data_IF_033852677487
#
_entry.id   IF_033852677487
#
_cell.length_a   1.000
_cell.length_b   1.000
_cell.length_c   1.000
_cell.angle_alpha   90.00
_cell.angle_beta   90.00
_cell.angle_gamma   90.00
#
_symmetry.space_group_name_H-M   'P 1'
#
loop_
_entity.id
_entity.type
_entity.pdbx_description
1 polymer ?
#
# COMPACT_ATOMS: atom_id res chain seq x y z
N UNK A 1 8.95 24.48 -9.59
CA UNK A 1 10.13 24.27 -9.40
C UNK A 1 10.58 22.48 -10.43
N UNK A 2 10.48 22.52 -11.83
CA UNK A 2 10.60 21.22 -12.28
C UNK A 2 12.09 20.76 -12.21
N UNK A 3 11.76 19.42 -11.67
CA UNK A 3 13.18 18.58 -11.42
C UNK A 3 13.08 18.09 -12.75
N UNK A 4 14.79 18.41 -13.09
CA UNK A 4 15.07 17.68 -14.61
C UNK A 4 15.60 16.49 -13.84
N UNK A 5 15.21 15.37 -14.52
CA UNK A 5 15.72 14.12 -14.87
C UNK A 5 16.50 13.97 -15.94
N UNK A 6 17.73 13.37 -15.06
CA UNK A 6 18.68 13.21 -16.15
C UNK A 6 18.43 11.60 -16.78
N UNK A 7 18.66 11.70 -17.99
CA UNK A 7 18.69 10.92 -19.04
C UNK A 7 19.38 9.46 -18.83
N UNK A 8 19.34 8.98 -18.27
CA UNK A 8 19.85 7.64 -18.57
C UNK A 8 19.56 6.02 -19.00
N UNK A 9 20.27 5.65 -20.09
CA UNK A 9 20.50 4.32 -20.78
C UNK A 9 19.18 3.55 -21.05
N UNK A 10 18.68 3.56 -22.48
CA UNK A 10 17.66 3.31 -22.85
C UNK A 10 17.58 1.70 -22.38
N UNK A 11 16.94 1.13 -21.24
CA UNK A 11 16.23 -0.15 -21.33
C UNK A 11 15.17 0.00 -20.67
N UNK A 12 14.18 -0.66 -21.41
CA UNK A 12 12.62 -1.27 -20.55
C UNK A 12 12.28 -0.44 -19.27
N UNK A 13 11.74 0.39 -19.12
CA UNK A 13 11.21 1.35 -18.04
C UNK A 13 10.22 1.30 -17.97
N UNK A 14 9.72 0.03 -17.65
CA UNK A 14 8.27 -0.41 -16.71
C UNK A 14 8.49 -0.47 -15.73
N UNK A 15 9.13 0.24 -14.77
CA UNK A 15 9.10 0.35 -13.09
C UNK A 15 9.79 1.54 -12.41
N UNK A 16 9.69 1.44 -11.12
CA UNK A 16 9.93 2.52 -10.34
C UNK A 16 11.58 1.83 -9.77
N UNK A 17 12.58 2.71 -10.02
CA UNK A 17 13.39 2.43 -9.17
C UNK A 17 13.91 3.36 -8.02
N UNK A 18 14.36 3.00 -6.55
CA UNK A 18 15.02 3.67 -5.69
C UNK A 18 16.11 3.65 -5.51
N UNK A 19 17.02 4.74 -5.31
CA UNK A 19 18.40 4.84 -5.29
C UNK A 19 18.92 5.97 -4.29
N UNK A 20 19.67 4.61 -2.68
CA UNK A 20 19.93 5.39 -1.93
C UNK A 20 18.82 6.56 -1.47
N UNK A 21 18.00 6.30 -1.38
CA UNK A 21 16.82 7.25 -0.85
C UNK A 21 16.87 7.28 0.64
N UNK A 22 16.70 8.44 1.11
CA UNK A 22 17.18 8.23 2.76
C UNK A 22 16.03 9.75 2.94
N UNK A 23 15.11 9.21 3.92
CA UNK A 23 13.88 10.57 4.22
C UNK A 23 14.10 10.84 5.90
N UNK A 24 14.19 12.12 5.70
CA UNK A 24 14.41 12.77 7.25
C UNK A 24 13.15 13.44 8.03
N UNK A 25 12.95 12.58 8.67
CA UNK A 25 11.41 13.39 9.79
C UNK A 25 11.48 13.65 11.00
N UNK A 26 11.41 14.96 11.39
CA UNK A 26 11.38 15.47 12.80
C UNK A 26 13.17 14.99 13.58
N UNK A 27 13.95 15.17 12.41
CA UNK A 27 15.21 14.90 13.16
C UNK A 27 16.04 13.80 13.20
N UNK A 28 14.90 12.91 12.87
CA UNK A 28 14.85 10.94 12.86
C UNK A 28 15.11 10.29 11.19
N UNK A 29 15.75 9.64 10.99
CA UNK A 29 16.16 9.06 10.08
C UNK A 29 14.70 7.63 9.83
N UNK A 30 13.33 8.25 8.94
CA UNK A 30 12.64 7.61 8.91
C UNK A 30 12.97 6.46 8.01
N UNK A 31 13.61 7.04 6.98
CA UNK A 31 14.19 5.85 6.09
C UNK A 31 15.96 6.34 5.87
N UNK A 32 16.42 5.18 5.81
CA UNK A 32 17.99 5.48 5.08
C UNK A 32 18.48 4.37 3.97
N UNK A 33 18.78 4.91 3.34
CA UNK A 33 19.29 4.51 1.64
C UNK A 33 19.17 3.56 1.26
N UNK A 34 17.52 3.17 1.31
CA UNK A 34 16.93 2.65 0.54
C UNK A 34 17.63 2.43 -1.14
N UNK A 35 17.54 1.42 -1.61
CA UNK A 35 18.14 1.02 -3.32
C UNK A 35 17.23 -0.41 -3.14
N UNK A 36 15.65 -0.16 -4.06
CA UNK A 36 15.14 -1.23 -4.37
C UNK A 36 14.19 -0.73 -6.16
N UNK A 37 13.96 -1.94 -6.50
CA UNK A 37 12.93 -1.93 -7.49
C UNK A 37 11.60 -2.39 -7.54
N UNK A 38 11.24 -1.57 -8.21
CA UNK A 38 10.13 -2.13 -8.19
C UNK A 38 9.11 -2.47 -9.92
N UNK A 39 8.47 -3.45 -9.86
CA UNK A 39 8.68 -3.55 -11.38
C UNK A 39 6.83 -3.98 -11.99
N UNK A 40 7.19 -3.56 -12.99
CA UNK A 40 5.63 -3.83 -13.82
C UNK A 40 5.12 -5.33 -13.77
N UNK A 41 3.75 -5.50 -13.70
CA UNK A 41 3.25 -6.53 -13.12
C UNK A 41 3.65 -7.61 -11.50
N UNK A 42 4.50 -7.04 -11.17
CA UNK A 42 4.80 -7.78 -9.63
C UNK A 42 4.17 -6.84 -8.27
N UNK A 43 3.82 -7.74 -7.24
CA UNK A 43 3.35 -7.22 -6.15
C UNK A 43 4.02 -7.07 -5.33
N UNK A 44 4.41 -6.25 -4.05
CA UNK A 44 5.64 -6.07 -3.01
C UNK A 44 5.19 -5.88 -2.05
N UNK A 45 5.18 -6.81 -0.78
CA UNK A 45 4.70 -6.72 0.52
C UNK A 45 6.22 -5.63 1.43
N UNK A 46 5.39 -5.07 2.07
CA UNK A 46 6.77 -3.66 3.02
C UNK A 46 6.33 -4.33 4.28
N UNK A 47 7.21 -5.11 5.47
CA UNK A 47 6.55 -6.00 6.40
C UNK A 47 8.16 -5.13 7.47
N UNK A 48 7.43 -5.02 8.94
CA UNK A 48 8.43 -4.56 9.72
C UNK A 48 7.64 -3.78 10.87
N UNK A 49 8.60 -3.05 11.82
CA UNK A 49 7.76 -2.62 12.78
C UNK A 49 6.95 -1.89 13.09
N UNK A 50 6.40 -0.73 13.93
CA UNK A 50 5.43 0.55 14.12
C UNK A 50 6.95 1.02 13.89
N UNK A 51 6.98 2.33 12.97
CA UNK A 51 7.95 3.13 12.87
C UNK A 51 8.90 2.52 11.56
N UNK A 52 8.98 1.42 11.19
CA UNK A 52 10.14 1.29 10.39
C UNK A 52 9.87 1.96 8.71
N UNK A 53 9.33 2.54 8.76
CA UNK A 53 8.87 3.57 7.80
C UNK A 53 8.47 2.89 6.17
N UNK A 54 7.22 2.05 6.59
CA UNK A 54 6.26 1.24 5.74
C UNK A 54 5.68 2.67 5.07
N UNK A 55 4.87 3.25 5.49
CA UNK A 55 4.25 4.54 5.81
C UNK A 55 5.04 5.54 4.55
N UNK A 56 5.95 5.95 5.25
CA UNK A 56 6.94 6.67 4.23
C UNK A 56 7.57 6.16 3.01
N UNK A 57 7.72 5.31 3.00
CA UNK A 57 8.39 4.52 1.47
C UNK A 57 6.96 4.49 0.74
N UNK A 58 5.88 4.42 1.14
CA UNK A 58 4.82 4.67 -0.03
C UNK A 58 4.47 6.12 -0.01
N UNK A 59 4.25 7.19 0.68
CA UNK A 59 4.08 8.10 0.81
C UNK A 59 5.56 8.80 -0.51
N UNK A 60 6.53 8.43 -0.35
CA UNK A 60 7.75 8.90 -1.36
C UNK A 60 7.41 7.89 -2.76
N UNK A 61 7.01 6.68 -2.77
CA UNK A 61 6.68 6.36 -4.62
C UNK A 61 5.40 7.12 -4.86
N UNK A 62 4.41 7.43 -3.88
CA UNK A 62 3.04 8.46 -3.90
C UNK A 62 3.63 9.60 -4.70
N UNK A 63 4.85 10.23 -4.62
CA UNK A 63 5.46 11.66 -4.66
C UNK A 63 4.99 12.55 -3.90
N UNK A 64 4.40 11.88 -2.83
CA UNK A 64 3.66 12.99 -1.78
C UNK A 64 4.81 13.44 -0.68
N UNK A 65 5.87 12.98 -0.45
CA UNK A 65 7.22 13.05 0.03
C UNK A 65 8.38 13.03 -1.28
N UNK A 66 9.22 14.02 -0.69
CA UNK A 66 10.50 14.54 -1.29
C UNK A 66 11.03 13.30 -0.41
N UNK A 67 12.45 12.76 -1.29
CA UNK A 67 13.69 12.01 -0.60
C UNK A 67 14.52 13.54 -0.16
N UNK A 68 15.30 13.04 1.13
CA UNK A 68 16.46 14.28 1.63
C UNK A 68 17.41 14.25 0.96
N UNK A 69 17.82 12.62 0.92
CA UNK A 69 18.81 12.34 -0.26
C UNK A 69 18.40 10.85 -1.05
N UNK A 70 19.19 10.76 -2.30
CA UNK A 70 18.85 9.91 -3.23
C UNK A 70 18.25 9.77 -4.39
N UNK A 71 17.63 9.35 -5.09
CA UNK A 71 16.52 9.30 -6.06
C UNK A 71 15.43 8.32 -6.09
N UNK A 72 14.90 9.04 -7.03
CA UNK A 72 13.51 8.18 -7.50
C UNK A 72 13.54 7.90 -9.22
N UNK A 73 13.56 7.30 -9.79
CA UNK A 73 13.59 7.31 -11.60
C UNK A 73 13.10 5.70 -12.17
N UNK A 74 12.82 6.20 -13.59
CA UNK A 74 12.00 5.16 -14.20
C UNK A 74 10.78 6.38 -14.65
N UNK A 75 9.72 5.25 -14.94
CA UNK A 75 8.82 6.24 -15.75
C UNK A 75 7.83 6.87 -14.90
N UNK A 76 7.29 7.84 -14.89
CA UNK A 76 6.29 8.54 -14.20
C UNK A 76 5.48 8.20 -14.13
N UNK A 77 4.79 6.69 -13.57
CA UNK A 77 3.74 6.27 -13.68
C UNK A 77 1.97 7.07 -13.00
N UNK A 78 0.99 6.52 -13.40
CA UNK A 78 -0.13 7.55 -12.65
C UNK A 78 -0.09 6.77 -11.49
N UNK A 79 -0.31 6.90 -9.91
CA UNK A 79 -0.34 6.32 -8.50
C UNK A 79 -1.49 6.52 -8.30
N UNK A 80 -2.39 5.54 -7.72
CA UNK A 80 -3.55 5.42 -6.92
C UNK A 80 -2.96 5.17 -5.38
N UNK A 81 -3.02 6.01 -4.32
CA UNK A 81 -2.79 5.74 -2.95
C UNK A 81 -3.95 5.70 -2.43
N UNK A 82 -3.80 4.69 -1.21
CA UNK A 82 -5.24 4.04 0.21
C UNK A 82 -4.21 4.04 1.37
N UNK A 83 -4.43 5.23 1.63
CA UNK A 83 -3.87 5.62 2.96
C UNK A 83 -4.79 4.67 4.13
N UNK A 84 -3.85 4.67 5.43
CA UNK A 84 -4.18 3.97 6.52
C UNK A 84 -5.57 5.24 7.32
N UNK A 85 -6.42 5.52 6.92
CA UNK A 85 -7.46 6.26 7.12
C UNK A 85 -8.18 6.19 8.76
N UNK A 86 -7.62 6.95 9.65
CA UNK A 86 -8.24 7.31 10.87
C UNK A 86 -9.31 8.25 11.27
N UNK A 87 -9.41 8.92 10.46
CA UNK A 87 -9.76 10.37 9.94
C UNK A 87 -11.62 9.64 9.88
N UNK A 88 -12.24 10.39 10.41
CA UNK A 88 -14.16 10.36 10.32
C UNK A 88 -14.28 11.70 9.01
N UNK A 89 -14.74 11.28 7.77
CA UNK A 89 -14.50 12.26 6.88
C UNK A 89 -16.31 12.98 7.17
N UNK A 90 -15.68 13.98 7.52
CA UNK A 90 -16.60 15.39 7.79
C UNK A 90 -17.40 15.82 6.70
N UNK A 91 -17.61 14.87 5.53
CA UNK A 91 -17.94 15.31 4.26
C UNK A 91 -19.02 14.14 3.63
N UNK A 92 -20.25 14.64 3.99
CA UNK A 92 -21.75 13.83 3.45
C UNK A 92 -21.79 13.35 2.42
N UNK A 93 -20.22 12.54 2.17
CA UNK A 93 -20.53 11.94 0.10
C UNK A 93 -21.20 10.69 0.17
N UNK A 94 -21.75 10.44 -0.61
CA UNK A 94 -22.42 9.08 -0.74
C UNK A 94 -21.14 8.17 -1.65
N UNK A 95 -20.70 7.01 -1.21
CA UNK A 95 -20.07 6.27 -1.66
C UNK A 95 -20.02 6.79 -3.37
N UNK A 96 -21.11 6.79 -4.57
CA UNK A 96 -21.12 7.10 -5.35
C UNK A 96 -20.48 8.07 -5.99
N UNK A 97 -20.29 9.33 -5.20
CA UNK A 97 -19.59 10.38 -5.42
C UNK A 97 -17.86 10.19 -4.92
N UNK A 98 -17.88 9.49 -4.00
CA UNK A 98 -16.27 9.26 -3.62
C UNK A 98 -15.85 8.36 -4.93
N UNK A 99 -16.44 7.62 -5.36
CA UNK A 99 -15.83 6.56 -6.28
C UNK A 99 -15.76 7.76 -7.43
N UNK A 100 -16.49 8.50 -7.87
CA UNK A 100 -16.21 9.32 -9.32
C UNK A 100 -15.36 10.25 -9.16
N UNK A 101 -15.12 10.82 -7.74
CA UNK A 101 -13.84 11.66 -7.31
C UNK A 101 -12.62 11.09 -8.23
N UNK A 102 -12.32 9.58 -7.79
CA UNK A 102 -11.21 9.11 -8.79
C UNK A 102 -10.77 9.52 -10.53
N UNK A 103 -11.80 10.00 -10.99
CA UNK A 103 -12.07 10.01 -12.22
C UNK A 103 -12.19 11.45 -12.61
N UNK A 104 -11.69 12.25 -11.40
CA UNK A 104 -11.66 13.72 -11.84
C UNK A 104 -10.49 14.02 -12.24
N UNK A 105 -9.97 14.72 -13.34
CA UNK A 105 -8.87 15.48 -13.62
C UNK A 105 -9.10 16.63 -13.70
N UNK A 106 -7.54 17.75 -12.60
CA UNK A 106 -7.42 18.99 -12.70
C UNK A 106 -6.84 19.10 -14.29
N UNK A 107 -8.57 19.52 -14.89
CA UNK A 107 -8.64 20.59 -16.29
C UNK A 107 -9.06 22.27 -15.97
N UNK A 108 -8.59 23.09 -17.00
CA UNK A 108 -9.07 24.36 -16.79
C UNK A 108 -10.65 24.74 -16.82
N UNK A 109 -11.34 23.36 -17.44
CA UNK A 109 -12.52 23.40 -18.00
C UNK A 109 -13.27 22.06 -16.57
N UNK A 110 -14.59 22.50 -16.95
CA UNK A 110 -15.41 21.81 -15.84
C UNK A 110 -15.52 20.31 -17.03
N UNK A 111 -14.76 19.28 -16.53
CA UNK A 111 -15.01 17.77 -17.10
C UNK A 111 -15.97 17.21 -16.44
N UNK A 112 -16.92 16.75 -17.57
CA UNK A 112 -18.25 15.93 -17.10
C UNK A 112 -17.37 14.40 -17.38
N UNK A 113 -17.79 13.49 -16.24
CA UNK A 113 -17.62 12.47 -16.30
C UNK A 113 -18.21 11.42 -17.55
N UNK A 114 -17.01 11.02 -18.68
CA UNK A 114 -17.92 10.36 -19.53
C UNK A 114 -18.59 8.54 -19.13
N UNK A 115 -18.92 8.49 -20.27
CA UNK A 115 -19.20 6.53 -20.11
C UNK A 115 -18.00 5.62 -20.02
N UNK A 116 -16.58 5.61 -19.95
CA UNK A 116 -15.52 5.14 -19.93
C UNK A 116 -15.19 5.37 -18.26
N UNK A 117 -15.47 6.81 -17.85
CA UNK A 117 -15.39 6.91 -16.41
C UNK A 117 -16.01 6.60 -15.46
N UNK A 118 -17.45 5.79 -15.69
CA UNK A 118 -18.78 5.71 -15.41
C UNK A 118 -18.37 3.82 -15.56
N UNK A 119 -18.14 3.44 -16.35
CA UNK A 119 -17.56 2.02 -16.82
C UNK A 119 -16.54 1.59 -15.46
N UNK A 120 -15.46 2.64 -15.43
CA UNK A 120 -14.44 2.07 -14.23
C UNK A 120 -15.21 1.86 -13.36
N UNK A 121 -16.12 3.30 -12.55
CA UNK A 121 -16.39 3.20 -11.44
C UNK A 121 -17.19 2.50 -11.23
N UNK A 122 -18.16 1.73 -12.11
CA UNK A 122 -18.85 0.42 -12.17
C UNK A 122 -18.38 -0.75 -11.97
N UNK A 123 -17.22 -0.86 -12.81
CA UNK A 123 -16.38 -2.07 -12.41
C UNK A 123 -15.39 -2.37 -11.24
N UNK A 124 -14.98 -1.34 -10.43
CA UNK A 124 -14.39 -1.19 -9.22
C UNK A 124 -15.26 -1.25 -8.50
N UNK A 125 -16.48 -1.09 -8.07
CA UNK A 125 -17.71 -1.14 -7.28
C UNK A 125 -17.97 -2.26 -7.04
N UNK A 126 -18.31 -3.18 -8.41
CA UNK A 126 -18.45 -4.62 -8.37
C UNK A 126 -17.16 -5.52 -8.00
N UNK A 127 -15.76 -5.70 -8.48
CA UNK A 127 -14.83 -5.88 -7.95
C UNK A 127 -14.73 -5.94 -6.33
N UNK A 128 -15.38 -4.78 -5.79
CA UNK A 128 -15.21 -4.85 -4.31
C UNK A 128 -16.64 -4.95 -3.40
N UNK A 129 -17.63 -5.35 -4.40
CA UNK A 129 -18.91 -5.69 -3.88
C UNK A 129 -19.23 -4.63 -3.12
N UNK A 130 -19.33 -3.32 -3.63
CA UNK A 130 -19.58 -1.78 -3.07
C UNK A 130 -20.85 -1.15 -3.56
N UNK A 131 -21.42 -2.08 -4.87
CA UNK A 131 -22.35 -1.36 -5.69
C UNK A 131 -24.01 -1.37 -4.94
N UNK A 132 -24.32 -1.99 -3.91
CA UNK A 132 -25.59 -2.08 -3.01
C UNK A 132 -25.43 -0.80 -2.07
N UNK A 133 -23.77 -0.02 -1.84
CA UNK A 133 -23.62 0.82 -1.08
C UNK A 133 -23.97 2.31 -2.02
N UNK A 134 -23.91 2.08 -3.30
CA UNK A 134 -23.51 3.48 -4.22
C UNK A 134 -24.49 4.84 -3.62
N UNK A 135 -25.33 4.69 -2.56
CA UNK A 135 -26.47 5.80 -2.57
C UNK A 135 -26.08 6.07 -1.11
N UNK A 136 -25.10 5.20 -0.22
CA UNK A 136 -25.05 5.24 1.20
C UNK A 136 -23.81 6.13 1.28
N UNK A 137 -24.29 6.99 2.73
CA UNK A 137 -23.36 8.34 3.07
C UNK A 137 -22.16 7.41 3.88
N UNK A 138 -20.89 7.99 3.57
CA UNK A 138 -19.41 7.15 3.61
C UNK A 138 -19.66 6.60 5.43
N UNK A 139 -20.48 8.01 5.89
CA UNK A 139 -19.91 8.31 7.02
C UNK A 139 -20.65 7.11 8.33
N UNK A 140 -22.07 6.41 7.12
CA UNK A 140 -22.82 5.29 8.09
C UNK A 140 -22.59 3.88 7.91
N UNK A 141 -21.07 3.80 7.00
CA UNK A 141 -20.24 2.57 6.55
C UNK A 141 -19.85 1.84 7.96
N UNK A 142 -19.76 0.23 7.99
CA UNK A 142 -18.85 -0.38 8.81
C UNK A 142 -17.62 0.26 8.38
N UNK A 143 -16.48 -0.76 9.40
CA UNK A 143 -14.74 -0.14 8.79
C UNK A 143 -14.57 -0.73 7.75
N UNK A 144 -15.04 -1.94 7.35
CA UNK A 144 -14.56 -3.35 6.25
C UNK A 144 -15.68 -2.34 5.16
N UNK A 145 -16.32 -2.29 5.64
CA UNK A 145 -17.30 -1.35 4.09
C UNK A 145 -16.59 -0.23 3.46
N UNK A 146 -15.90 0.83 4.29
CA UNK A 146 -15.66 1.69 4.27
C UNK A 146 -14.43 1.53 3.45
N UNK A 147 -13.24 0.30 4.15
CA UNK A 147 -12.31 0.30 3.73
C UNK A 147 -12.30 -0.30 1.87
N UNK A 148 -13.42 -0.78 1.71
CA UNK A 148 -13.72 -1.59 0.59
C UNK A 148 -13.71 -0.54 -0.14
N UNK A 149 -14.73 0.87 0.09
CA UNK A 149 -14.67 1.56 -1.11
C UNK A 149 -13.59 2.34 -1.29
N UNK A 150 -13.02 2.64 -0.15
CA UNK A 150 -11.78 3.12 -0.85
C UNK A 150 -10.21 2.66 -1.50
N UNK A 151 -10.54 1.25 -1.25
CA UNK A 151 -9.65 0.67 -2.40
C UNK A 151 -10.63 0.29 -3.66
N UNK A 152 -11.80 0.65 -3.81
CA UNK A 152 -12.60 0.98 -5.13
C UNK A 152 -12.91 2.14 -5.60
N UNK A 153 -12.33 3.08 -4.62
CA UNK A 153 -12.09 4.40 -5.48
C UNK A 153 -9.96 4.13 -6.19
N UNK A 154 -9.97 4.09 -5.44
CA UNK A 154 -8.27 3.78 -6.03
C UNK A 154 -8.13 3.02 -7.16
N UNK A 155 -9.04 1.77 -7.76
CA UNK A 155 -9.02 1.20 -8.82
C UNK A 155 -9.67 1.93 -9.90
N UNK A 156 -10.95 2.58 -9.60
CA UNK A 156 -11.55 3.68 -10.17
C UNK A 156 -10.74 4.51 -10.90
N UNK A 157 -9.73 5.10 -10.56
CA UNK A 157 -8.14 5.70 -10.83
C UNK A 157 -7.81 4.89 -12.35
N UNK A 158 -7.61 3.82 -12.34
CA UNK A 158 -7.22 2.75 -13.08
C UNK A 158 -5.39 2.96 -13.58
N UNK A 159 -4.91 3.19 -12.31
CA UNK A 159 -3.41 3.80 -12.04
C UNK A 159 -2.53 2.56 -12.45
N UNK A 160 -1.29 2.89 -12.87
CA UNK A 160 -0.23 2.19 -13.27
C UNK A 160 0.48 1.85 -11.71
N UNK A 161 0.52 2.34 -10.84
CA UNK A 161 1.02 1.77 -9.40
C UNK A 161 -0.43 2.09 -8.63
N UNK A 162 -0.49 0.47 -7.83
CA UNK A 162 -1.75 0.76 -6.47
C UNK A 162 -1.04 0.60 -5.45
N UNK A 163 -0.60 1.66 -4.57
CA UNK A 163 -0.02 1.36 -3.13
C UNK A 163 -1.17 1.36 -2.37
N UNK A 164 -0.90 0.69 -1.36
CA UNK A 164 -1.88 0.17 -0.07
C UNK A 164 -1.22 0.13 1.24
N UNK A 165 -1.89 1.10 2.01
CA UNK A 165 -1.47 1.37 3.50
C UNK A 165 -1.96 0.48 4.26
N UNK A 166 -1.65 -0.76 5.02
CA UNK A 166 -2.55 -1.77 5.98
C UNK A 166 -3.86 -1.81 5.27
N UNK A 167 -3.96 -2.24 4.17
CA UNK A 167 -5.22 -2.54 3.56
C UNK A 167 -6.45 -3.01 4.56
N UNK A 168 -5.95 -4.22 4.86
CA UNK A 168 -6.55 -5.81 5.37
C UNK A 168 -7.04 -5.28 6.87
N UNK A 169 -5.94 -4.59 7.56
CA UNK A 169 -6.27 -4.77 9.26
C UNK A 169 -7.28 -4.49 9.69
N UNK A 170 -8.25 -5.42 10.58
CA UNK A 170 -9.51 -5.12 11.17
C UNK A 170 -10.40 -5.96 10.00
N UNK A 171 -9.81 -6.25 8.89
CA UNK A 171 -11.67 -6.48 8.21
C UNK A 171 -11.85 -7.81 8.17
N UNK A 172 -13.25 -8.37 8.29
CA UNK A 172 -13.46 -9.88 8.29
C UNK A 172 -12.91 -10.15 6.67
N UNK A 173 -13.05 -11.41 7.14
CA UNK A 173 -12.66 -12.98 6.00
C UNK A 173 -12.76 -12.26 4.55
N UNK A 174 -14.18 -12.18 4.04
CA UNK A 174 -14.93 -11.36 2.88
C UNK A 174 -14.25 -10.53 2.84
N UNK A 175 -14.17 -9.48 3.53
CA UNK A 175 -13.58 -8.13 2.94
C UNK A 175 -11.96 -8.16 2.20
N UNK A 176 -11.72 -9.60 3.24
CA UNK A 176 -9.86 -9.52 3.14
C UNK A 176 -9.28 -10.33 1.68
N UNK A 177 -10.48 -11.28 1.48
CA UNK A 177 -10.67 -12.06 0.43
C UNK A 177 -11.02 -11.10 -0.94
N UNK A 178 -11.58 -10.10 -0.84
CA UNK A 178 -11.65 -9.24 -1.97
C UNK A 178 -10.93 -8.70 -2.27
N UNK A 179 -10.29 -7.88 -1.66
CA UNK A 179 -9.02 -6.87 -1.54
C UNK A 179 -7.99 -7.74 -2.03
N UNK A 180 -7.56 -8.96 -1.48
CA UNK A 180 -6.65 -9.98 -2.04
C UNK A 180 -6.49 -10.38 -3.52
N UNK A 181 -8.00 -10.48 -3.87
CA UNK A 181 -8.12 -11.20 -5.02
C UNK A 181 -8.12 -9.74 -6.39
N UNK A 182 -8.60 -8.66 -5.92
CA UNK A 182 -7.98 -6.97 -6.11
C UNK A 182 -6.83 -6.75 -6.57
N UNK A 183 -5.94 -7.11 -5.60
CA UNK A 183 -4.36 -7.01 -5.76
C UNK A 183 -3.82 -8.06 -6.98
N UNK A 184 -3.77 -8.93 -6.20
CA UNK A 184 -3.57 -10.18 -7.84
C UNK A 184 -3.96 -9.71 -9.17
N UNK A 185 -5.41 -9.56 -9.22
CA UNK A 185 -5.72 -9.15 -10.85
C UNK A 185 -5.25 -7.62 -10.98
N UNK A 186 -4.81 -6.69 -10.76
CA UNK A 186 -4.03 -5.61 -10.98
C UNK A 186 -2.99 -5.91 -11.09
N UNK A 187 -2.09 -6.64 -10.44
CA UNK A 187 -0.49 -7.16 -10.73
C UNK A 187 -0.61 -8.06 -11.78
N UNK A 188 -1.49 -8.91 -12.45
CA UNK A 188 -1.91 -9.53 -13.72
C UNK A 188 -2.46 -9.20 -14.71
N UNK A 189 -2.89 -7.91 -14.50
CA UNK A 189 -3.15 -6.76 -15.35
C UNK A 189 -1.90 -5.98 -15.53
N UNK A 190 -0.82 -6.14 -15.18
CA UNK A 190 0.65 -5.58 -15.60
C UNK A 190 1.14 -4.20 -14.54
N UNK A 191 0.68 -4.05 -13.61
CA UNK A 191 0.40 -3.26 -12.85
C UNK A 191 1.37 -3.27 -11.46
N UNK A 192 2.10 -2.26 -10.82
CA UNK A 192 2.93 -2.45 -9.99
C UNK A 192 1.77 -2.34 -8.62
N UNK A 193 1.63 -3.15 -8.20
CA UNK A 193 1.17 -3.08 -6.63
C UNK A 193 2.38 -3.58 -5.14
N UNK A 194 2.11 -2.24 -4.31
CA UNK A 194 2.67 -2.34 -3.26
C UNK A 194 1.79 -2.07 -1.72
N UNK A 195 1.67 -3.35 -0.95
CA UNK A 195 1.06 -2.99 0.43
C UNK A 195 2.08 -2.90 1.43
N UNK A 196 1.76 -2.09 2.52
CA UNK A 196 2.38 -2.20 3.64
C UNK A 196 1.61 -3.08 4.57
N UNK A 197 1.95 -4.33 6.02
CA UNK A 197 1.40 -4.95 6.19
C UNK A 197 2.02 -5.27 7.41
N UNK A 198 1.45 -5.85 8.99
CA UNK A 198 2.27 -6.46 9.82
C UNK A 198 2.06 -7.69 10.10
N UNK A 199 0.84 -8.17 8.81
CA UNK A 199 0.68 -9.96 8.91
C UNK A 199 1.04 -10.55 8.02
N UNK A 200 2.03 -11.60 8.32
CA UNK A 200 3.08 -12.30 7.37
C UNK A 200 2.78 -12.99 6.42
N UNK A 201 0.98 -13.58 6.64
CA UNK A 201 0.06 -14.28 5.69
C UNK A 201 0.09 -13.71 5.08
N UNK A 202 -0.17 -12.11 5.09
CA UNK A 202 -0.76 -11.60 3.75
C UNK A 202 0.60 -10.95 2.58
N UNK A 203 1.54 -10.80 3.34
CA UNK A 203 2.63 -10.39 2.54
C UNK A 203 3.24 -12.04 1.58
N UNK A 204 2.55 -13.14 2.53
CA UNK A 204 3.23 -14.78 1.65
C UNK A 204 2.33 -14.53 0.23
N UNK A 205 1.03 -13.49 -0.11
CA UNK A 205 0.46 -13.62 -1.33
C UNK A 205 1.13 -12.21 -2.50
N UNK A 206 2.25 -11.97 -2.09
CA UNK A 206 2.82 -11.16 -3.14
C UNK A 206 4.38 -11.76 -3.45
N UNK A 207 4.74 -11.54 -4.61
CA UNK A 207 5.52 -12.10 -5.35
C UNK A 207 7.06 -11.70 -4.93
N UNK A 208 7.22 -10.82 -4.15
CA UNK A 208 8.34 -9.88 -3.42
C UNK A 208 8.02 -9.32 -2.08
N UNK A 209 8.94 -9.62 -0.96
CA UNK A 209 8.77 -8.76 0.18
C UNK A 209 9.92 -7.95 0.85
N UNK A 210 9.90 -6.59 1.41
CA UNK A 210 10.90 -5.86 1.67
C UNK A 210 10.60 -6.25 3.13
N UNK A 211 11.80 -6.26 3.57
CA UNK A 211 11.54 -5.70 5.54
C UNK A 211 12.06 -4.81 5.77
N UNK A 212 11.52 -4.39 6.55
CA UNK A 212 12.33 -3.09 6.81
C UNK A 212 12.34 -2.59 8.81
N UNK A 213 13.65 -1.98 8.62
CA UNK A 213 13.75 -1.20 10.16
C UNK A 213 14.13 0.08 10.18
N UNK A 214 13.79 1.50 9.46
CA UNK A 214 14.28 2.31 8.81
C UNK A 214 15.14 2.12 7.85
N UNK A 215 15.59 0.95 7.09
CA UNK A 215 16.63 0.35 6.40
C UNK A 215 16.10 -0.92 5.74
N UNK A 216 16.41 -1.15 4.41
CA UNK A 216 16.39 -2.51 4.11
C UNK A 216 16.99 -3.76 4.68
N UNK A 217 16.33 -4.17 5.73
CA UNK A 217 16.83 -5.44 6.35
C UNK A 217 17.22 -6.83 5.29
N UNK A 218 16.00 -7.01 4.53
CA UNK A 218 15.92 -8.23 3.24
C UNK A 218 14.67 -7.96 2.45
N UNK A 219 15.40 -8.27 1.25
CA UNK A 219 13.84 -8.06 0.39
C UNK A 219 14.68 -9.45 -0.47
N UNK A 220 13.25 -10.54 -1.13
CA UNK A 220 13.40 -11.32 -1.71
C UNK A 220 12.11 -11.51 -1.67
N UNK A 221 11.98 -12.95 -2.28
CA UNK A 221 10.58 -14.01 -2.04
C UNK A 221 9.65 -14.29 -0.78
N UNK A 222 8.87 -13.96 -0.37
CA UNK A 222 7.83 -14.52 1.07
C UNK A 222 8.68 -15.85 1.35
N UNK A 223 9.34 -16.80 0.80
CA UNK A 223 10.16 -18.05 1.61
C UNK A 223 11.80 -17.77 1.64
N UNK A 224 12.03 -16.45 0.98
CA UNK A 224 13.50 -16.23 1.25
C UNK A 224 13.92 -15.78 2.22
N UNK A 225 12.97 -14.65 2.44
CA UNK A 225 12.94 -13.32 3.60
C UNK A 225 11.93 -13.69 5.04
N UNK A 226 10.75 -14.16 5.02
CA UNK A 226 9.72 -14.57 6.06
C UNK A 226 10.44 -15.56 7.08
N UNK A 227 11.91 -15.26 7.29
CA UNK A 227 12.49 -16.28 8.31
C UNK A 227 12.70 -16.05 9.87
N UNK A 228 12.43 -16.84 10.68
CA UNK A 228 13.16 -16.24 12.14
C UNK A 228 14.09 -15.55 11.85
N UNK A 229 15.14 -15.63 11.25
CA UNK A 229 16.91 -14.40 11.48
C UNK A 229 16.21 -13.53 11.00
N UNK A 230 16.16 -13.19 9.90
CA UNK A 230 15.78 -12.23 9.28
C UNK A 230 14.20 -11.27 10.04
N UNK A 231 13.64 -11.46 10.85
CA UNK A 231 12.84 -11.03 11.43
C UNK A 231 12.60 -11.10 12.87
N UNK A 232 13.85 -11.40 13.51
CA UNK A 232 14.58 -10.99 14.11
C UNK A 232 15.61 -9.88 14.26
N UNK A 233 15.80 -9.78 13.05
CA UNK A 233 16.66 -8.53 12.77
C UNK A 233 15.75 -7.62 12.89
N UNK A 234 14.87 -7.64 12.21
CA UNK A 234 14.09 -6.42 11.87
C UNK A 234 13.04 -5.74 13.49
N UNK A 235 12.83 -6.91 13.62
CA UNK A 235 11.71 -6.94 15.20
C UNK A 235 12.16 -6.73 16.22
N UNK A 236 13.65 -7.51 16.44
CA UNK A 236 14.68 -7.69 17.80
C UNK A 236 13.58 -9.06 18.37
N UNK A 237 14.61 -9.14 19.26
CA UNK A 237 14.57 -10.62 19.85
C UNK A 237 13.36 -10.30 21.14
N UNK A 238 12.54 -9.45 21.02
CA UNK A 238 10.92 -9.39 21.69
C UNK A 238 9.89 -9.87 21.33
N UNK A 239 9.71 -10.46 19.76
CA UNK A 239 8.56 -10.38 19.43
C UNK A 239 8.12 -11.68 18.86
N UNK A 240 9.51 -12.44 18.75
CA UNK A 240 9.23 -13.52 18.56
C UNK A 240 8.67 -14.90 19.95
N UNK A 241 7.79 -14.37 20.81
CA UNK A 241 7.49 -15.32 22.01
C UNK A 241 7.41 -16.38 21.68
N UNK A 242 7.97 -17.12 22.77
CA UNK A 242 8.27 -18.29 22.72
C UNK A 242 6.77 -19.55 22.56
N UNK A 243 6.82 -19.66 21.32
CA UNK A 243 5.70 -20.64 21.01
C UNK A 243 5.96 -21.99 20.41
N UNK A 244 7.29 -22.42 20.87
CA UNK A 244 7.63 -23.65 20.79
C UNK A 244 7.24 -24.53 21.65
N UNK A 245 6.35 -24.92 21.60
CA UNK A 245 5.46 -26.17 22.00
C UNK A 245 3.95 -25.78 21.71
N UNK A 246 3.56 -26.46 20.51
CA UNK A 246 2.24 -26.92 20.56
C UNK A 246 1.85 -27.14 18.77
N UNK A 247 1.92 -28.31 18.69
CA UNK A 247 1.34 -28.82 17.02
C UNK A 247 0.29 -28.50 16.56
N UNK A 248 0.01 -27.76 15.67
CA UNK A 248 -0.92 -27.38 14.92
C UNK A 248 -0.98 -25.97 13.86
N UNK A 249 -0.52 -26.15 12.97
CA UNK A 249 -0.66 -25.08 11.99
C UNK A 249 -1.41 -23.78 12.11
N UNK A 250 -0.96 -22.81 12.57
CA UNK A 250 -1.25 -21.29 13.27
C UNK A 250 -0.20 -20.26 12.87
N UNK A 251 -1.27 -19.40 12.08
CA UNK A 251 -0.32 -17.85 11.63
C UNK A 251 0.88 -17.44 12.58
N UNK A 252 1.60 -17.12 12.31
CA UNK A 252 2.69 -16.13 13.32
C UNK A 252 1.92 -14.75 13.48
N UNK A 253 1.44 -14.44 14.70
CA UNK A 253 0.88 -13.50 15.17
C UNK A 253 2.21 -12.52 15.56
N UNK A 254 2.78 -11.31 14.81
CA UNK A 254 3.72 -10.08 15.44
C UNK A 254 2.77 -9.73 16.90
N UNK A 255 2.39 -9.75 17.92
CA UNK A 255 1.74 -9.00 19.30
C UNK A 255 2.45 -7.88 19.50
N UNK A 256 2.38 -6.75 19.00
CA UNK A 256 2.23 -5.30 18.94
C UNK A 256 2.19 -4.82 20.62
N UNK A 257 2.74 -4.72 21.90
CA UNK A 257 2.56 -4.42 22.95
C UNK A 257 1.68 -3.04 23.15
N UNK A 258 0.84 -2.69 22.87
CA UNK A 258 0.65 -1.54 23.86
C UNK A 258 0.72 -1.01 24.66
N UNK A 259 2.09 -0.88 24.91
CA UNK A 259 2.11 -0.20 26.88
C UNK A 259 0.98 1.03 27.05
N UNK A 260 0.14 0.84 28.07
CA UNK A 260 -0.95 1.28 28.21
C UNK A 260 -0.20 2.31 29.39
N UNK A 261 0.69 2.92 29.40
CA UNK A 261 1.32 4.13 30.59
C UNK A 261 -0.04 4.69 30.95
N UNK A 262 -0.33 4.73 32.25
CA UNK A 262 -1.21 5.11 33.28
C UNK A 262 -0.03 6.26 33.38
N UNK A 263 -0.34 7.31 33.77
CA UNK A 263 -0.41 8.43 34.29
C UNK A 263 -1.06 9.89 34.09
#
# INVERSE_FOLDING_TARGET
>A
MILIMDEDDGRDSSGIRLRDVTVVRGGRRALDSIRVDFEAGSSTALVGPNGAGKTTLLEVLAGLRQPSTGSLTGAQPSVAFVTQTHSRSWLPLSVGEVLRMARFRPTLLPHRLGPDDHAAVDDAAGRLGVRDLIDAPLDRLSFGQRQRVLVAQALARQADVLLLDEPITGLDLVSQERILGVMEAERDAGRIVVLSTHHLDEARHCDRVLVLDGRLVAAGSPEEVLVPDVLREAYGEKVLGDHAHHDHGHALLLVDDHGHGQH
#
